data_IF_005238673362
#
_entry.id   IF_005238673362
#
_cell.length_a   1.000
_cell.length_b   1.000
_cell.length_c   1.000
_cell.angle_alpha   90.00
_cell.angle_beta   90.00
_cell.angle_gamma   90.00
#
_symmetry.space_group_name_H-M   'P 1'
#
loop_
_entity.id
_entity.type
_entity.pdbx_description
1 polymer ?
#
# COMPACT_ATOMS: atom_id res chain seq x y z
N UNK A 1 -20.08 -4.85 2.25
CA UNK A 1 -18.58 -4.08 2.38
C UNK A 1 -18.45 -3.03 1.68
N UNK A 2 -18.37 -1.61 2.51
CA UNK A 2 -18.24 -1.10 1.72
C UNK A 2 -16.93 -0.48 1.04
N UNK A 3 -16.76 -0.22 -0.47
CA UNK A 3 -15.95 -0.09 -1.39
C UNK A 3 -14.19 0.45 -0.45
N UNK A 4 -14.36 1.20 0.10
CA UNK A 4 -12.99 2.39 1.19
C UNK A 4 -12.57 0.88 1.90
N UNK A 5 -13.14 -0.21 2.38
CA UNK A 5 -12.24 -1.53 3.10
C UNK A 5 -11.60 -2.35 1.97
N UNK A 6 -11.63 -2.37 1.17
CA UNK A 6 -11.05 -2.79 -0.05
C UNK A 6 -9.49 -2.36 -0.59
N UNK A 7 -9.70 -0.90 -0.42
CA UNK A 7 -8.81 -0.08 -1.06
C UNK A 7 -7.38 0.11 -0.29
N UNK A 8 -7.56 -0.25 1.28
CA UNK A 8 -6.77 -0.62 2.23
C UNK A 8 -6.85 -2.13 3.31
N UNK A 9 -6.86 -3.57 2.35
CA UNK A 9 -6.99 -4.95 2.58
C UNK A 9 -5.83 -4.90 2.80
N UNK A 10 -5.20 -5.98 3.83
CA UNK A 10 -4.08 -6.81 5.07
C UNK A 10 -3.15 -6.66 3.70
N UNK A 11 -3.11 -7.37 2.53
CA UNK A 11 -2.44 -8.01 1.32
C UNK A 11 -1.95 -6.58 0.60
N UNK A 12 -3.08 -5.28 1.01
CA UNK A 12 -2.74 -4.10 0.54
C UNK A 12 -1.27 -3.36 0.98
N UNK A 13 -1.72 -3.19 2.36
CA UNK A 13 -0.76 -3.21 3.25
C UNK A 13 0.62 -3.97 3.57
N UNK A 14 0.72 -5.41 3.29
CA UNK A 14 1.22 -6.09 3.61
C UNK A 14 2.59 -5.74 1.96
N UNK A 15 2.18 -5.11 0.72
CA UNK A 15 2.64 -5.16 -0.08
C UNK A 15 3.34 -3.45 -0.14
N UNK A 16 2.60 -2.48 0.33
CA UNK A 16 3.31 -1.70 0.61
C UNK A 16 4.66 -1.09 1.83
N UNK A 17 4.35 -2.13 2.80
CA UNK A 17 5.63 -2.08 3.37
C UNK A 17 6.19 -3.19 2.69
N UNK A 18 6.41 -4.49 1.78
CA UNK A 18 7.16 -5.00 1.04
C UNK A 18 8.25 -3.95 0.11
N UNK A 19 7.51 -3.15 -0.49
CA UNK A 19 7.71 -1.78 -1.68
C UNK A 19 8.69 -1.01 -0.54
N UNK A 20 8.37 -0.56 0.68
CA UNK A 20 9.09 0.14 1.86
C UNK A 20 10.64 -0.22 1.96
N UNK A 21 10.30 -1.32 2.55
CA UNK A 21 11.64 -2.46 2.60
C UNK A 21 12.74 -2.66 1.50
N UNK A 22 11.80 -2.99 0.46
CA UNK A 22 12.89 -3.06 -1.25
C UNK A 22 13.74 -2.26 -1.22
N UNK A 23 13.00 -0.93 -1.24
CA UNK A 23 13.36 0.35 -2.60
C UNK A 23 13.92 1.42 -1.05
N UNK A 24 13.74 1.33 0.30
CA UNK A 24 13.83 2.00 1.32
C UNK A 24 13.07 3.13 1.63
N UNK A 25 12.02 2.83 0.75
CA UNK A 25 10.96 4.59 0.80
C UNK A 25 10.15 4.33 2.19
N UNK A 26 9.70 5.72 1.89
CA UNK A 26 8.95 5.97 3.08
C UNK A 26 7.24 5.41 2.63
N UNK A 27 6.80 5.26 4.04
CA UNK A 27 5.83 4.45 3.66
C UNK A 27 4.52 5.53 3.21
N UNK A 28 4.70 6.51 3.02
CA UNK A 28 3.51 7.25 2.28
C UNK A 28 3.84 7.04 0.93
N UNK A 29 5.08 7.05 0.49
CA UNK A 29 5.69 6.45 -1.59
C UNK A 29 5.12 5.77 -1.71
N UNK A 30 5.68 4.32 -0.33
CA UNK A 30 5.30 3.02 -1.09
C UNK A 30 3.92 2.88 -1.04
N UNK A 31 2.99 3.24 0.01
CA UNK A 31 1.54 3.39 -0.67
C UNK A 31 0.64 3.67 -1.63
N UNK A 32 1.36 5.24 -2.15
CA UNK A 32 0.68 6.04 -3.53
C UNK A 32 1.31 5.77 -4.18
N UNK A 33 2.29 4.67 -4.80
CA UNK A 33 2.43 3.59 -6.20
C UNK A 33 1.19 2.29 -6.32
N UNK A 34 1.16 2.31 -5.12
CA UNK A 34 0.00 1.10 -5.00
C UNK A 34 -1.51 0.93 -5.40
N UNK A 35 -1.51 3.01 -4.88
CA UNK A 35 -3.20 3.18 -5.17
C UNK A 35 -3.22 3.90 -6.95
N UNK A 36 -3.99 3.04 -7.20
CA UNK A 36 -4.64 3.46 -8.77
C UNK A 36 -5.05 5.52 -8.30
N UNK A 37 -4.28 5.89 -9.80
CA UNK A 37 -4.41 7.09 -9.73
C UNK A 37 -5.80 7.43 -10.18
#
# INVERSE_FOLDING_TARGET
MSRKTQRYSKEFKAEAVRMVLENQLSISEGASRLLPS
#
